data_IF_520603460052
#
_entry.id   IF_520603460052
#
_cell.length_a   1.000
_cell.length_b   1.000
_cell.length_c   1.000
_cell.angle_alpha   90.00
_cell.angle_beta   90.00
_cell.angle_gamma   90.00
#
_symmetry.space_group_name_H-M   'P 1'
#
loop_
_entity.id
_entity.type
_entity.pdbx_description
1 polymer ?
#
# COMPACT_ATOMS: atom_id res chain seq x y z
N UNK A 1 -7.68 -2.61 -1.15
CA UNK A 1 -8.74 -3.32 -0.84
C UNK A 1 -8.91 -4.50 -0.07
N UNK A 2 -7.82 -4.52 0.88
CA UNK A 2 -7.93 -5.39 1.90
C UNK A 2 -8.73 -4.80 2.60
N UNK A 3 -8.92 -4.12 3.35
CA UNK A 3 -9.80 -3.47 4.51
C UNK A 3 -11.52 -4.12 4.15
N UNK A 4 -11.96 -3.83 3.64
CA UNK A 4 -13.01 -4.26 2.91
C UNK A 4 -13.29 -5.60 2.67
N UNK A 5 -12.37 -6.10 1.87
CA UNK A 5 -12.10 -7.95 2.23
C UNK A 5 -12.22 -8.52 3.74
N UNK A 6 -11.81 -7.71 4.70
CA UNK A 6 -11.92 -8.45 5.98
C UNK A 6 -13.17 -7.87 6.23
N UNK A 7 -13.69 -6.97 6.35
CA UNK A 7 -14.82 -6.48 7.37
C UNK A 7 -15.87 -7.31 6.45
N UNK A 8 -16.17 -7.83 5.08
CA UNK A 8 -17.11 -8.00 4.63
C UNK A 8 -18.41 -7.14 3.97
N UNK A 9 -18.10 -5.72 4.51
CA UNK A 9 -18.92 -4.41 4.34
C UNK A 9 -18.06 -3.45 3.68
N UNK A 10 -19.17 -2.12 3.40
CA UNK A 10 -18.62 -0.75 3.41
C UNK A 10 -17.31 -0.58 4.75
N UNK A 11 -16.11 0.13 4.32
CA UNK A 11 -15.18 0.49 5.06
C UNK A 11 -14.72 2.13 4.91
N UNK A 12 -14.49 2.44 5.64
CA UNK A 12 -13.95 4.12 5.35
C UNK A 12 -12.56 4.30 5.83
N UNK A 13 -11.82 5.20 5.27
CA UNK A 13 -10.84 5.64 5.67
C UNK A 13 -10.54 6.62 6.74
N UNK A 14 -10.10 6.24 7.48
CA UNK A 14 -10.30 7.22 9.40
C UNK A 14 -9.12 7.99 9.43
N UNK A 15 -8.48 7.54 8.98
CA UNK A 15 -6.94 8.12 9.25
C UNK A 15 -5.28 7.80 8.27
N UNK A 16 -4.68 8.54 7.82
CA UNK A 16 -3.16 7.92 6.79
C UNK A 16 -2.41 8.42 7.59
N UNK A 17 -1.82 7.37 7.76
CA UNK A 17 -0.54 8.01 8.66
C UNK A 17 0.42 8.30 7.65
N UNK A 18 1.88 8.67 8.15
CA UNK A 18 2.88 9.07 7.30
C UNK A 18 3.25 8.40 6.81
N UNK A 19 3.38 9.22 5.02
CA UNK A 19 3.97 8.15 3.84
C UNK A 19 5.22 8.58 3.34
N UNK A 20 6.52 7.56 3.94
CA UNK A 20 7.85 8.10 3.44
C UNK A 20 7.89 7.56 2.10
N UNK A 21 8.49 8.68 1.23
CA UNK A 21 8.70 8.34 -0.31
C UNK A 21 10.72 8.42 0.15
N UNK A 22 10.91 6.72 -0.40
CA UNK A 22 12.56 6.50 -0.66
C UNK A 22 13.09 6.57 -1.49
N UNK A 23 11.76 6.02 -2.69
CA UNK A 23 12.64 6.58 -4.09
C UNK A 23 11.59 7.03 -5.20
N UNK A 24 12.00 7.77 -6.19
CA UNK A 24 11.01 7.93 -7.08
C UNK A 24 10.34 7.24 -8.15
N UNK A 25 8.99 6.77 -8.39
CA UNK A 25 8.62 5.91 -8.99
C UNK A 25 8.56 6.51 -10.47
N UNK A 26 9.26 6.25 -11.77
CA UNK A 26 9.92 7.34 -12.71
C UNK A 26 8.59 6.56 -14.04
N UNK A 27 8.54 7.81 -14.93
CA UNK A 27 7.48 7.41 -16.61
C UNK A 27 8.04 5.87 -16.93
N UNK A 28 7.09 5.34 -17.25
CA UNK A 28 7.47 3.82 -17.76
C UNK A 28 7.65 2.52 -17.02
N UNK A 29 7.62 3.03 -15.64
CA UNK A 29 7.37 2.28 -14.40
C UNK A 29 5.92 1.34 -14.09
N UNK A 30 6.16 0.24 -13.91
CA UNK A 30 4.92 -0.35 -13.42
C UNK A 30 5.20 -0.46 -11.66
N UNK A 31 3.79 -0.02 -11.37
CA UNK A 31 3.74 0.60 -9.92
C UNK A 31 2.51 -0.63 -9.05
N UNK A 32 3.57 -1.54 -8.41
CA UNK A 32 3.00 -2.77 -7.63
C UNK A 32 2.75 -1.80 -6.12
N UNK A 33 1.08 -2.06 -6.12
CA UNK A 33 0.84 -1.64 -5.19
C UNK A 33 0.25 -2.93 -3.77
N UNK A 34 1.26 -3.24 -3.16
CA UNK A 34 0.06 -4.01 -1.61
C UNK A 34 -0.11 -3.79 -1.01
N UNK A 35 -1.17 -4.53 0.02
CA UNK A 35 -1.87 -3.65 1.04
C UNK A 35 -2.31 -5.07 1.86
N UNK A 36 -1.82 -4.89 3.45
CA UNK A 36 -2.77 -5.86 4.43
C UNK A 36 -2.90 -5.24 5.22
N UNK A 37 -3.83 -5.82 5.88
CA UNK A 37 -4.28 -5.46 7.19
C UNK A 37 -3.30 -6.28 8.41
N UNK A 38 -2.91 -5.28 9.33
CA UNK A 38 -1.91 -5.60 10.47
C UNK A 38 -2.57 -5.85 11.48
N UNK A 39 -3.17 -5.10 11.96
CA UNK A 39 -4.08 -5.04 12.85
C UNK A 39 -5.79 -5.28 12.69
N UNK A 40 -6.39 -5.57 13.48
CA UNK A 40 -8.30 -5.20 13.91
C UNK A 40 -8.16 -4.92 14.88
N UNK A 41 -9.27 -3.90 15.48
CA UNK A 41 -9.80 -3.77 16.44
C UNK A 41 -11.45 -3.85 16.15
N UNK A 42 -12.18 -3.40 17.08
CA UNK A 42 -13.46 -3.69 17.31
C UNK A 42 -14.23 -3.13 16.39
N UNK A 43 -14.00 -2.11 15.52
CA UNK A 43 -14.29 -1.27 14.46
C UNK A 43 -13.69 -0.75 13.43
N UNK A 44 -12.50 -1.05 14.42
CA UNK A 44 -11.02 -0.29 12.70
C UNK A 44 -9.85 -1.06 12.65
N UNK A 45 -9.51 -0.78 11.67
CA UNK A 45 -8.83 -1.46 11.09
C UNK A 45 -7.31 -1.49 10.98
N UNK A 46 -5.92 -1.22 10.62
CA UNK A 46 -4.73 -0.79 10.67
C UNK A 46 -4.09 -1.75 9.48
N UNK A 47 -3.90 -0.75 8.15
CA UNK A 47 -3.47 -1.11 7.19
C UNK A 47 -2.15 -0.83 6.48
N UNK A 48 -1.28 -1.84 6.47
CA UNK A 48 -0.17 -1.32 6.23
C UNK A 48 -0.34 -1.47 4.42
N UNK A 49 0.41 -0.32 3.44
CA UNK A 49 0.64 -0.36 2.44
C UNK A 49 2.10 -0.45 2.17
N UNK A 50 2.59 -1.41 1.30
CA UNK A 50 3.94 -1.37 0.42
C UNK A 50 3.68 -1.08 -0.84
N UNK A 51 4.27 -0.30 -1.10
CA UNK A 51 4.45 0.51 -2.98
C UNK A 51 5.52 -0.02 -3.67
N UNK A 52 5.48 -0.41 -4.86
CA UNK A 52 7.06 -1.51 -5.59
C UNK A 52 7.05 -0.54 -6.27
N UNK A 53 7.92 -0.13 -7.19
CA UNK A 53 8.16 0.06 -8.85
C UNK A 53 9.10 -0.80 -9.57
N UNK A 54 8.73 -1.22 -10.52
CA UNK A 54 9.22 -2.25 -11.90
C UNK A 54 9.55 -1.43 -13.04
N UNK A 55 11.00 -1.71 -13.49
CA UNK A 55 11.20 -1.27 -14.88
C UNK A 55 11.09 -2.35 -15.82
N UNK A 56 9.63 -2.30 -16.65
CA UNK A 56 9.38 -3.67 -17.38
C UNK A 56 10.59 -3.61 -18.68
N UNK A 57 11.44 -2.75 -18.79
CA UNK A 57 12.80 -3.28 -19.66
C UNK A 57 14.00 -4.06 -18.73
N UNK A 58 13.75 -3.89 -17.52
CA UNK A 58 15.16 -4.72 -16.96
C UNK A 58 14.57 -5.74 -15.46
N UNK A 59 13.11 -5.64 -15.54
CA UNK A 59 12.92 -6.49 -14.33
C UNK A 59 13.01 -6.26 -13.10
N UNK A 60 13.97 -4.73 -12.74
CA UNK A 60 14.34 -4.61 -11.60
C UNK A 60 13.40 -3.89 -10.88
N UNK A 61 12.94 -4.03 -9.33
CA UNK A 61 12.38 -3.66 -8.54
C UNK A 61 13.19 -2.33 -7.37
N UNK A 62 12.43 -1.85 -6.79
CA UNK A 62 12.97 -0.97 -6.12
C UNK A 62 11.24 -0.25 -5.20
N UNK A 63 12.08 -0.43 -3.73
CA UNK A 63 10.37 0.09 -2.83
C UNK A 63 10.45 1.40 -3.10
N UNK A 64 9.45 2.02 -3.26
CA UNK A 64 9.39 3.71 -3.52
C UNK A 64 8.46 4.06 -2.55
N UNK A 65 7.53 3.41 -2.02
CA UNK A 65 6.75 4.22 -0.47
C UNK A 65 6.45 3.12 0.52
N UNK A 66 6.30 3.39 1.68
CA UNK A 66 5.33 2.86 2.53
C UNK A 66 4.51 3.74 3.21
N UNK A 67 3.21 2.99 3.72
CA UNK A 67 2.35 3.92 4.76
C UNK A 67 1.80 3.04 5.94
N UNK A 68 1.12 3.18 7.11
CA UNK A 68 0.39 2.62 7.89
C UNK A 68 -0.01 2.80 8.73
#
# INVERSE_FOLDING_TARGET
MSAKTLARGPCVTAVVGAVHFLRPCRLGAVVIVAAMVHRTFTSSMEVGVRVEAEDMRTGQRHHCCSAY
#
